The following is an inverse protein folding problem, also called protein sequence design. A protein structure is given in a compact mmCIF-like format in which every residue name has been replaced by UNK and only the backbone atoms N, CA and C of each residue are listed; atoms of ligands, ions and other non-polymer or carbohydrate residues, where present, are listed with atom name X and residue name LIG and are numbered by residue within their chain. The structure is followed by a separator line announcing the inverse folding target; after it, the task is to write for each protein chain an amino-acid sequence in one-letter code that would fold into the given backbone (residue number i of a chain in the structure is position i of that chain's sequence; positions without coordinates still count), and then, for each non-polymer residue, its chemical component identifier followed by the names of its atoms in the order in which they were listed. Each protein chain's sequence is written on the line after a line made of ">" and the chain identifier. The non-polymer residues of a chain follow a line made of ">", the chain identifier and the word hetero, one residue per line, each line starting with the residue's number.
data_IF_036675858677
#
_entry.id   IF_036675858677
#
_cell.length_a   1.000
_cell.length_b   1.000
_cell.length_c   1.000
_cell.angle_alpha   90.00
_cell.angle_beta   90.00
_cell.angle_gamma   90.00
#
_symmetry.space_group_name_H-M   'P 1'
#
loop_
_entity.id
_entity.type
_entity.pdbx_description
1 polymer ?
#
# COMPACT_ATOMS: atom_id res chain seq x y z
N UNK A 1 -19.01 -13.51 78.01
CA UNK A 1 -17.82 -12.22 78.66
C UNK A 1 -17.78 -12.70 76.62
N UNK A 2 -18.55 -10.97 75.94
CA UNK A 2 -18.21 -10.67 74.50
C UNK A 2 -17.12 -9.53 74.53
N UNK A 3 -15.94 -10.06 73.87
CA UNK A 3 -15.14 -8.83 73.60
C UNK A 3 -15.41 -8.54 72.20
N UNK A 4 -15.95 -7.03 72.02
CA UNK A 4 -16.24 -6.24 70.28
C UNK A 4 -14.41 -5.90 70.15
N UNK A 5 -14.50 -6.08 68.87
CA UNK A 5 -13.09 -5.65 68.03
C UNK A 5 -13.95 -4.00 67.79
N UNK A 6 -13.35 -3.25 67.71
CA UNK A 6 -12.76 -2.16 67.19
C UNK A 6 -12.12 -1.84 66.21
N UNK A 7 -12.66 -2.17 65.13
CA UNK A 7 -12.17 -1.76 64.06
C UNK A 7 -12.35 -0.87 62.60
N UNK A 8 -11.61 0.84 63.57
CA UNK A 8 -12.15 1.81 62.62
C UNK A 8 -11.02 2.64 62.87
N UNK A 9 -9.74 2.41 61.83
CA UNK A 9 -8.76 3.23 61.50
C UNK A 9 -8.74 3.80 59.78
N UNK A 10 -9.54 4.26 59.81
CA UNK A 10 -9.43 5.01 58.04
C UNK A 10 -8.35 5.49 58.16
N UNK A 11 -7.47 5.07 57.49
CA UNK A 11 -6.02 5.67 57.10
C UNK A 11 -6.27 7.38 56.00
N UNK A 12 -7.06 8.40 56.25
CA UNK A 12 -7.41 9.39 55.61
C UNK A 12 -5.77 10.13 54.71
N UNK A 13 -5.73 9.73 53.57
CA UNK A 13 -4.74 10.26 52.98
C UNK A 13 -4.78 11.94 52.80
N UNK A 14 -4.08 12.77 53.77
CA UNK A 14 -4.58 14.23 53.46
C UNK A 14 -3.91 14.33 52.35
N UNK A 15 -4.07 15.47 51.75
CA UNK A 15 -3.86 16.13 50.26
C UNK A 15 -2.22 17.05 50.36
N UNK A 16 -2.00 16.78 51.45
CA UNK A 16 -0.60 17.24 51.87
C UNK A 16 0.47 15.96 51.47
N UNK A 17 0.13 14.72 51.62
CA UNK A 17 0.82 13.77 51.40
C UNK A 17 1.15 13.34 49.95
N UNK A 18 -0.01 13.84 49.08
CA UNK A 18 -0.24 13.50 48.02
C UNK A 18 0.82 15.17 47.27
N UNK A 19 0.63 16.18 47.76
CA UNK A 19 1.30 17.11 46.99
C UNK A 19 3.17 16.88 47.36
N UNK A 20 3.07 16.64 48.56
CA UNK A 20 4.60 16.17 49.03
C UNK A 20 4.88 15.05 48.02
N UNK A 21 4.25 13.83 47.78
CA UNK A 21 5.15 12.69 46.60
C UNK A 21 4.91 13.85 45.44
N UNK A 22 4.28 14.52 44.91
CA UNK A 22 4.04 14.79 43.48
C UNK A 22 5.46 16.01 43.34
N UNK A 23 5.60 16.57 44.47
CA UNK A 23 6.83 17.32 44.52
C UNK A 23 7.95 16.61 45.06
N UNK A 24 8.31 15.83 45.12
CA UNK A 24 9.25 14.70 45.55
C UNK A 24 9.31 14.14 43.91
N UNK A 25 8.64 13.47 43.35
CA UNK A 25 8.55 13.24 41.83
C UNK A 25 8.96 13.97 40.79
N UNK A 26 8.71 15.21 40.90
CA UNK A 26 8.85 16.34 39.90
C UNK A 26 10.42 16.74 39.94
N UNK A 27 10.91 16.69 41.35
CA UNK A 27 12.68 17.42 41.37
C UNK A 27 13.29 16.19 41.21
N UNK A 28 13.10 15.00 41.14
CA UNK A 28 13.64 13.59 40.53
C UNK A 28 14.17 13.39 39.14
N UNK A 29 12.92 14.19 38.41
CA UNK A 29 13.08 14.46 37.05
C UNK A 29 13.81 15.27 36.24
N UNK A 30 14.90 15.57 36.95
CA UNK A 30 16.20 16.34 36.16
C UNK A 30 16.33 15.34 34.86
N UNK A 31 15.87 16.32 33.79
CA UNK A 31 16.46 15.82 32.58
C UNK A 31 17.98 15.76 32.48
N UNK A 32 18.87 14.75 32.13
CA UNK A 32 19.89 14.72 32.34
C UNK A 32 20.82 16.47 31.81
N UNK A 33 21.04 16.76 32.12
CA UNK A 33 21.97 18.07 31.28
C UNK A 33 22.95 17.28 30.11
N UNK A 34 23.16 16.32 30.43
CA UNK A 34 23.66 15.93 29.25
C UNK A 34 22.65 15.03 27.84
N UNK A 35 21.35 15.02 28.53
CA UNK A 35 20.42 14.82 27.42
C UNK A 35 19.94 16.18 26.34
N UNK A 36 19.97 17.25 27.28
CA UNK A 36 20.03 18.56 26.84
C UNK A 36 21.47 19.16 25.84
N UNK A 37 22.14 18.97 26.36
CA UNK A 37 23.65 18.93 25.72
C UNK A 37 23.49 18.32 24.31
N UNK A 38 23.37 16.67 24.17
CA UNK A 38 23.30 16.38 22.92
C UNK A 38 21.80 16.57 22.39
N UNK A 39 21.06 17.47 22.81
CA UNK A 39 20.05 17.64 21.98
C UNK A 39 20.43 19.25 21.22
N UNK A 40 20.87 20.06 21.84
CA UNK A 40 21.56 21.16 21.57
C UNK A 40 22.59 20.92 20.64
N UNK A 41 23.80 20.44 20.62
CA UNK A 41 24.51 19.64 19.46
C UNK A 41 24.22 19.03 18.31
N UNK A 42 22.68 18.45 18.77
CA UNK A 42 22.58 17.62 17.34
C UNK A 42 21.63 19.10 16.61
N UNK A 43 21.18 20.09 16.83
CA UNK A 43 19.76 21.15 16.29
C UNK A 43 20.71 21.75 15.88
N UNK A 44 22.18 22.11 16.12
CA UNK A 44 23.14 23.40 16.11
C UNK A 44 23.98 22.15 14.90
N UNK A 45 24.24 21.18 14.80
CA UNK A 45 25.01 20.23 13.59
C UNK A 45 24.31 20.19 12.17
N UNK A 46 22.60 20.21 12.58
CA UNK A 46 21.74 20.33 11.31
C UNK A 46 21.49 21.94 10.91
N UNK A 47 21.16 22.78 12.20
CA UNK A 47 21.53 23.89 11.13
C UNK A 47 22.91 24.54 10.16
N UNK A 48 23.65 24.05 10.33
CA UNK A 48 25.48 24.29 9.77
C UNK A 48 25.51 23.45 8.81
N UNK A 49 24.49 22.30 8.73
CA UNK A 49 24.87 21.30 7.63
C UNK A 49 24.09 21.77 6.10
N UNK A 50 22.98 23.11 6.18
CA UNK A 50 22.21 23.48 5.50
C UNK A 50 23.25 24.65 4.89
N UNK A 51 23.87 25.04 5.87
CA UNK A 51 24.87 26.23 5.03
C UNK A 51 25.91 25.88 3.89
N UNK A 52 25.68 24.34 4.15
CA UNK A 52 27.29 24.47 3.02
C UNK A 52 26.51 23.52 1.59
N UNK A 53 25.55 23.96 0.91
CA UNK A 53 25.56 23.14 0.09
C UNK A 53 26.04 24.23 -1.58
N UNK A 54 27.36 24.54 -1.23
CA UNK A 54 27.66 24.63 -2.79
C UNK A 54 27.10 23.72 -3.56
N UNK A 55 26.95 24.40 -4.78
CA UNK A 55 26.21 24.04 -6.16
C UNK A 55 27.48 23.42 -6.83
N UNK A 56 27.95 22.16 -6.82
CA UNK A 56 28.81 21.40 -7.31
C UNK A 56 28.45 21.56 -8.45
N UNK A 57 28.38 22.47 -9.61
CA UNK A 57 28.20 22.23 -10.90
C UNK A 57 28.90 20.90 -12.02
N UNK A 58 27.98 20.08 -12.07
CA UNK A 58 28.44 18.58 -12.85
C UNK A 58 27.57 19.01 -14.37
N UNK A 59 26.75 19.89 -14.60
CA UNK A 59 26.07 19.82 -15.84
C UNK A 59 26.73 20.36 -16.88
N UNK A 60 28.07 20.17 -17.06
CA UNK A 60 28.90 20.92 -18.46
C UNK A 60 29.67 19.00 -19.04
N UNK A 61 29.92 18.02 -18.50
CA UNK A 61 30.74 16.97 -19.10
C UNK A 61 29.59 16.26 -19.98
N UNK A 62 28.55 15.74 -20.40
CA UNK A 62 27.46 15.42 -20.99
C UNK A 62 27.17 15.64 -22.72
N UNK A 63 27.47 17.06 -22.80
CA UNK A 63 27.64 17.59 -24.18
C UNK A 63 28.60 17.25 -25.29
N UNK A 64 29.79 16.52 -25.20
CA UNK A 64 30.39 16.13 -25.69
C UNK A 64 31.02 14.59 -26.68
N UNK A 65 30.18 14.11 -26.05
CA UNK A 65 29.94 12.71 -27.10
C UNK A 65 28.66 12.37 -27.56
N UNK A 66 27.73 13.07 -27.17
CA UNK A 66 26.40 13.19 -27.38
C UNK A 66 25.84 13.03 -29.34
N UNK A 67 26.88 14.28 -30.04
CA UNK A 67 26.89 14.83 -31.38
C UNK A 67 27.43 13.50 -32.35
N UNK A 68 28.62 13.17 -32.21
CA UNK A 68 29.13 12.07 -32.88
C UNK A 68 28.49 10.53 -33.25
N UNK A 69 27.70 11.03 -32.34
CA UNK A 69 26.72 9.22 -32.40
C UNK A 69 25.43 9.20 -33.26
N UNK A 70 25.16 10.36 -32.88
CA UNK A 70 23.55 10.72 -33.64
C UNK A 70 23.77 11.08 -35.52
N UNK A 71 24.87 11.62 -35.57
CA UNK A 71 25.50 11.74 -36.88
C UNK A 71 25.58 10.45 -38.02
N UNK A 72 26.59 10.00 -36.65
CA UNK A 72 26.49 8.20 -37.64
C UNK A 72 25.72 7.19 -38.02
N UNK A 73 24.89 7.34 -37.32
CA UNK A 73 23.61 6.63 -37.60
C UNK A 73 22.44 7.10 -38.48
N UNK A 74 22.33 8.30 -39.05
CA UNK A 74 21.91 8.85 -40.36
C UNK A 74 22.97 8.41 -40.80
N UNK A 75 24.18 8.07 -41.47
CA UNK A 75 24.79 8.16 -42.10
C UNK A 75 23.99 6.06 -43.02
N UNK A 76 24.63 5.81 -41.84
CA UNK A 76 24.16 4.23 -41.81
C UNK A 76 22.54 3.84 -42.49
N UNK A 77 21.70 4.38 -42.35
CA UNK A 77 20.20 4.24 -42.61
C UNK A 77 20.34 5.06 -44.11
N UNK A 78 20.95 6.07 -44.45
CA UNK A 78 21.35 6.43 -46.11
C UNK A 78 21.63 5.41 -46.54
N UNK A 79 22.73 4.62 -45.92
CA UNK A 79 23.67 3.63 -46.97
C UNK A 79 22.39 2.62 -47.17
N UNK A 80 22.08 2.31 -46.35
CA UNK A 80 20.83 0.86 -46.23
C UNK A 80 19.65 1.11 -47.31
N UNK A 81 19.13 2.63 -47.09
CA UNK A 81 17.90 2.99 -48.22
C UNK A 81 18.22 3.42 -49.63
N UNK A 82 19.62 3.40 -50.23
CA UNK A 82 19.65 3.21 -51.32
C UNK A 82 18.90 2.04 -52.08
N UNK A 83 18.10 2.38 -53.12
CA UNK A 83 17.57 1.16 -54.08
C UNK A 83 18.74 0.56 -54.89
N UNK A 84 19.75 -0.35 -55.11
CA UNK A 84 20.48 -0.70 -56.45
C UNK A 84 22.04 -1.12 -56.42
N UNK A 85 21.91 -1.61 -54.76
CA UNK A 85 23.35 -1.69 -54.67
C UNK A 85 23.72 -3.11 -54.44
N UNK A 86 22.53 -4.06 -53.69
CA UNK A 86 22.41 -5.80 -53.53
C UNK A 86 22.03 -6.49 -54.66
N UNK A 87 22.79 -6.34 -55.89
CA UNK A 87 22.44 -7.23 -57.39
C UNK A 87 23.33 -7.80 -57.89
N UNK A 88 24.41 -8.70 -57.18
CA UNK A 88 25.42 -9.68 -57.50
C UNK A 88 25.04 -10.84 -58.09
N UNK A 89 24.45 -11.14 -59.08
CA UNK A 89 24.35 -12.37 -59.35
C UNK A 89 25.22 -13.52 -60.20
N UNK A 90 25.18 -14.48 -59.08
CA UNK A 90 26.25 -15.46 -59.57
C UNK A 90 25.09 -16.79 -60.59
N UNK A 91 25.07 -16.62 -61.69
CA UNK A 91 24.88 -17.26 -62.79
C UNK A 91 25.66 -17.44 -63.57
N UNK A 92 25.63 -19.48 -63.61
CA UNK A 92 26.21 -20.22 -64.63
C UNK A 92 25.95 -21.86 -64.20
N UNK A 93 24.97 -22.67 -64.85
CA UNK A 93 24.62 -22.55 -66.48
C UNK A 93 23.54 -23.32 -66.84
N UNK A 94 23.57 -23.17 -68.30
CA UNK A 94 22.16 -24.59 -69.00
C UNK A 94 22.97 -25.60 -68.84
N UNK A 95 21.69 -26.61 -69.51
CA UNK A 95 20.66 -26.92 -70.58
C UNK A 95 19.71 -28.12 -70.01
N UNK A 96 18.89 -28.33 -70.84
CA UNK A 96 17.28 -28.74 -70.35
C UNK A 96 17.06 -29.99 -71.51
N UNK A 97 15.61 -30.64 -71.16
CA UNK A 97 14.90 -31.30 -71.58
C UNK A 97 13.53 -31.37 -71.14
N UNK A 98 12.37 -31.29 -71.32
CA UNK A 98 11.26 -32.05 -71.88
C UNK A 98 10.76 -32.75 -71.33
N UNK A 99 8.86 -32.39 -71.18
CA UNK A 99 8.18 -33.33 -70.43
C UNK A 99 7.76 -34.67 -70.47
N UNK A 100 7.36 -35.65 -69.78
CA UNK A 100 6.47 -36.83 -69.26
C UNK A 100 5.75 -36.72 -68.36
N UNK A 101 4.38 -36.86 -68.27
CA UNK A 101 3.43 -37.23 -67.76
C UNK A 101 3.37 -38.69 -67.12
N UNK A 102 3.50 -38.48 -65.86
CA UNK A 102 2.29 -39.50 -65.39
C UNK A 102 1.96 -40.20 -63.74
N UNK A 103 1.26 -40.49 -63.09
CA UNK A 103 1.00 -40.85 -61.92
C UNK A 103 2.00 -41.29 -61.03
N UNK A 104 1.70 -40.96 -59.63
CA UNK A 104 1.63 -42.12 -58.45
C UNK A 104 0.74 -41.35 -57.38
N UNK A 105 -0.33 -41.94 -57.11
CA UNK A 105 -0.85 -42.02 -55.68
C UNK A 105 0.19 -41.75 -54.25
N UNK A 106 -0.28 -42.01 -53.16
CA UNK A 106 -0.20 -41.99 -52.18
C UNK A 106 0.89 -41.83 -51.08
N UNK A 107 0.39 -41.88 -49.47
CA UNK A 107 1.33 -41.16 -48.47
C UNK A 107 0.84 -40.20 -48.21
N UNK A 108 -0.10 -39.51 -47.32
CA UNK A 108 -0.73 -40.51 -45.40
C UNK A 108 0.05 -39.40 -44.73
N UNK A 109 -0.84 -38.52 -44.00
CA UNK A 109 -0.36 -37.79 -42.48
C UNK A 109 -1.18 -37.37 -42.49
N UNK A 110 -2.70 -37.80 -41.67
CA UNK A 110 -3.59 -37.01 -40.80
C UNK A 110 -3.05 -36.81 -39.47
N UNK A 111 -2.66 -35.49 -39.14
CA UNK A 111 -2.65 -35.04 -37.76
C UNK A 111 -3.91 -34.69 -37.21
N UNK A 112 -4.52 -35.57 -37.00
CA UNK A 112 -5.78 -35.04 -35.88
C UNK A 112 -5.13 -34.30 -34.51
N UNK A 113 -5.31 -33.19 -34.26
CA UNK A 113 -5.07 -33.02 -32.63
C UNK A 113 -6.56 -32.73 -31.97
N UNK A 114 -6.57 -33.65 -31.48
CA UNK A 114 -7.74 -33.68 -30.22
C UNK A 114 -7.36 -32.54 -29.01
N UNK A 115 -8.47 -32.04 -29.40
CA UNK A 115 -8.89 -30.69 -28.05
C UNK A 115 -9.41 -31.47 -27.01
N UNK A 116 -8.17 -31.68 -26.06
CA UNK A 116 -8.99 -32.12 -24.77
C UNK A 116 -9.17 -30.99 -23.86
N UNK A 117 -10.39 -30.45 -23.39
CA UNK A 117 -10.45 -29.43 -22.32
C UNK A 117 -9.66 -29.47 -21.06
N UNK A 118 -9.14 -28.28 -20.25
CA UNK A 118 -8.31 -28.54 -19.00
C UNK A 118 -9.40 -28.69 -17.90
N UNK A 119 -9.17 -30.01 -17.20
CA UNK A 119 -9.71 -30.35 -15.85
C UNK A 119 -10.30 -28.95 -15.24
N UNK A 120 -11.98 -28.84 -14.32
CA UNK A 120 -11.59 -27.61 -13.10
C UNK A 120 -10.22 -28.10 -11.90
N UNK A 121 -10.30 -26.93 -11.23
CA UNK A 121 -9.90 -26.67 -10.12
C UNK A 121 -10.43 -27.99 -9.09
N UNK A 122 -10.04 -28.67 -8.28
CA UNK A 122 -10.39 -29.29 -6.83
C UNK A 122 -10.51 -28.63 -6.07
N UNK A 123 -11.68 -28.41 -5.25
CA UNK A 123 -12.59 -27.40 -4.14
C UNK A 123 -11.41 -27.87 -2.93
N UNK A 124 -11.12 -26.04 -3.05
CA UNK A 124 -10.10 -25.89 -1.29
C UNK A 124 -10.72 -26.45 0.23
N UNK A 125 -9.71 -26.66 0.65
CA UNK A 125 -10.34 -27.30 1.99
C UNK A 125 -11.01 -26.36 2.83
N UNK A 126 -12.14 -27.45 3.82
CA UNK A 126 -12.99 -26.49 5.09
C UNK A 126 -12.50 -26.82 5.99
N UNK A 127 -11.55 -25.30 6.28
CA UNK A 127 -10.68 -25.20 7.82
C UNK A 127 -11.81 -24.27 8.50
N UNK A 128 -13.25 -25.61 8.52
CA UNK A 128 -14.00 -24.80 10.22
C UNK A 128 -13.14 -26.07 11.32
N UNK A 129 -12.37 -25.70 11.79
CA UNK A 129 -11.63 -26.18 13.46
C UNK A 129 -12.23 -25.49 14.59
N UNK A 130 -13.33 -25.70 14.84
CA UNK A 130 -13.56 -25.24 16.03
C UNK A 130 -12.64 -24.37 17.48
N UNK A 131 -12.64 -23.41 17.67
CA UNK A 131 -11.91 -22.56 18.71
C UNK A 131 -13.20 -23.01 20.04
N UNK A 132 -12.80 -23.63 20.81
CA UNK A 132 -13.57 -23.64 22.23
C UNK A 132 -13.11 -22.66 23.06
N UNK A 133 -13.83 -21.49 22.96
CA UNK A 133 -13.22 -20.68 23.71
C UNK A 133 -14.06 -20.93 25.40
N UNK A 134 -13.01 -20.97 26.06
CA UNK A 134 -13.96 -21.40 27.81
C UNK A 134 -13.74 -19.96 28.38
N UNK A 135 -14.70 -19.75 28.09
CA UNK A 135 -14.69 -18.09 29.16
C UNK A 135 -15.82 -18.61 30.79
N UNK A 136 -14.40 -18.84 31.49
CA UNK A 136 -14.77 -18.57 33.12
C UNK A 136 -15.08 -17.48 33.31
N UNK A 137 -16.17 -16.75 33.75
CA UNK A 137 -16.20 -15.54 34.07
C UNK A 137 -17.42 -16.33 35.82
N UNK A 138 -16.44 -15.77 36.99
CA UNK A 138 -17.59 -15.89 37.98
C UNK A 138 -18.54 -15.28 38.21
N UNK A 139 -19.29 -15.93 38.95
CA UNK A 139 -20.77 -15.51 39.24
C UNK A 139 -20.54 -14.64 40.57
N UNK A 140 -21.06 -13.32 40.05
CA UNK A 140 -21.69 -12.76 41.34
C UNK A 140 -22.97 -12.25 41.52
N UNK A 141 -23.58 -13.23 41.76
CA UNK A 141 -25.24 -12.66 42.40
C UNK A 141 -25.67 -11.43 43.19
N UNK A 142 -26.28 -10.52 42.47
CA UNK A 142 -26.91 -9.54 43.24
C UNK A 142 -28.06 -9.62 42.72
N UNK A 143 -29.01 -9.95 43.36
CA UNK A 143 -30.82 -9.59 43.01
C UNK A 143 -31.26 -8.02 43.45
N UNK A 144 -31.85 -7.47 42.08
CA UNK A 144 -32.74 -6.11 43.24
C UNK A 144 -34.29 -6.54 42.09
N UNK A 145 -35.36 -6.43 42.98
CA UNK A 145 -37.01 -7.10 42.64
C UNK A 145 -37.42 -6.02 41.61
N UNK A 146 -38.10 -6.65 41.20
CA UNK A 146 -39.55 -6.15 40.64
C UNK A 146 -40.03 -4.66 40.89
N UNK A 147 -40.25 -3.68 40.23
CA UNK A 147 -41.90 -3.54 40.04
C UNK A 147 -42.16 -2.47 38.99
N UNK A 148 -42.97 -3.66 38.25
CA UNK A 148 -44.28 -3.36 37.21
C UNK A 148 -44.68 -1.96 37.40
N UNK A 149 -45.42 -1.38 36.19
CA UNK A 149 -46.46 -0.42 36.75
C UNK A 149 -47.64 -0.41 34.98
N UNK A 150 -48.00 -1.23 35.17
CA UNK A 150 -49.12 -1.19 34.09
C UNK A 150 -49.84 -0.21 33.57
N UNK A 151 -50.15 0.41 32.66
CA UNK A 151 -51.71 0.93 31.61
C UNK A 151 -51.74 1.15 30.64
N UNK A 152 -53.38 0.15 30.66
CA UNK A 152 -53.99 0.20 28.76
C UNK A 152 -54.81 0.86 29.01
N UNK A 153 -55.65 0.92 27.53
CA UNK A 153 -56.93 1.17 27.07
C UNK A 153 -56.44 2.67 26.30
N UNK A 154 -56.14 2.20 24.84
CA UNK A 154 -57.48 1.88 24.15
C UNK A 154 -58.23 3.30 23.64
N UNK A 155 -58.82 3.66 22.59
CA UNK A 155 -59.66 3.49 21.36
C UNK A 155 -59.36 5.24 20.99
N UNK A 156 -59.54 4.22 19.26
CA UNK A 156 -60.36 5.10 19.04
C UNK A 156 -59.86 6.06 17.14
N UNK A 157 -59.70 5.29 16.38
CA UNK A 157 -60.89 6.37 14.75
C UNK A 157 -60.22 7.66 14.76
N UNK A 158 -59.87 7.38 13.05
CA UNK A 158 -60.43 8.00 12.13
C UNK A 158 -59.68 7.52 10.82
N UNK A 159 -60.83 7.48 9.91
CA UNK A 159 -60.58 7.38 8.76
C UNK A 159 -60.29 9.21 8.05
N UNK A 160 -59.12 8.85 7.22
CA UNK A 160 -58.91 10.16 6.41
C UNK A 160 -57.87 9.82 5.40
N UNK A 161 -58.23 9.61 3.76
CA UNK A 161 -57.49 9.81 2.69
C UNK A 161 -57.66 10.97 2.53
N UNK A 162 -56.22 11.09 2.31
CA UNK A 162 -55.73 12.23 1.55
C UNK A 162 -54.50 12.21 0.95
N UNK A 163 -54.72 11.92 -0.11
CA UNK A 163 -53.51 12.29 -1.34
C UNK A 163 -52.39 13.61 -1.48
N UNK A 164 -50.63 13.22 -0.86
CA UNK A 164 -50.01 14.19 -0.86
C UNK A 164 -48.72 13.37 -1.30
N UNK A 165 -48.61 13.47 -2.68
CA UNK A 165 -47.14 13.98 -3.00
C UNK A 165 -45.69 13.41 -2.70
N UNK A 166 -45.79 12.23 -3.12
CA UNK A 166 -44.19 11.47 -3.61
C UNK A 166 -43.39 12.65 -3.30
N UNK A 167 -42.65 12.87 -2.61
CA UNK A 167 -40.90 12.92 -2.65
C UNK A 167 -40.09 11.68 -2.23
N UNK A 168 -40.04 11.00 -2.65
CA UNK A 168 -39.52 9.85 -2.46
C UNK A 168 -38.09 10.28 -2.31
N UNK A 169 -37.58 10.95 -1.45
CA UNK A 169 -35.98 11.26 -1.65
C UNK A 169 -35.13 9.87 -2.00
N UNK A 170 -35.05 10.29 -3.56
CA UNK A 170 -33.80 8.78 -3.98
C UNK A 170 -32.43 9.06 -3.14
N UNK A 171 -32.72 8.18 -1.84
CA UNK A 171 -31.41 7.98 -1.18
C UNK A 171 -30.76 7.14 -2.40
N UNK A 172 -29.70 7.82 -3.32
CA UNK A 172 -28.71 7.46 -3.75
C UNK A 172 -27.78 6.79 -2.93
N UNK A 173 -28.00 5.48 -2.88
CA UNK A 173 -27.61 4.79 -2.03
C UNK A 173 -25.88 4.49 -3.32
N UNK A 174 -25.42 5.28 -2.39
CA UNK A 174 -23.91 5.32 -3.31
C UNK A 174 -23.57 4.15 -3.15
N UNK A 175 -23.49 3.08 -4.48
CA UNK A 175 -23.15 2.01 -4.85
C UNK A 175 -21.78 1.96 -4.46
N UNK A 176 -21.34 1.36 -3.04
CA UNK A 176 -20.25 0.44 -2.32
C UNK A 176 -19.39 -0.27 -3.18
N UNK A 177 -18.45 0.95 -3.73
CA UNK A 177 -17.70 -0.17 -4.75
C UNK A 177 -17.12 -1.22 -4.52
N UNK A 178 -17.55 -1.76 -5.42
CA UNK A 178 -17.74 -3.47 -5.71
C UNK A 178 -16.29 -3.92 -5.26
N UNK A 179 -15.51 -4.72 -4.28
CA UNK A 179 -14.17 -5.14 -4.40
C UNK A 179 -13.65 -5.98 -5.47
N UNK A 180 -12.61 -4.28 -6.01
CA UNK A 180 -11.41 -5.24 -7.16
C UNK A 180 -11.09 -6.56 -6.59
N UNK A 181 -10.40 -7.25 -7.96
CA UNK A 181 -9.68 -8.25 -7.24
C UNK A 181 -8.10 -7.75 -6.84
N UNK A 182 -7.67 -8.04 -5.74
CA UNK A 182 -6.13 -7.73 -5.21
C UNK A 182 -4.84 -8.19 -6.30
N UNK A 183 -4.64 -7.75 -6.91
CA UNK A 183 -2.84 -7.48 -7.31
C UNK A 183 -1.84 -7.50 -6.61
N UNK A 184 -0.74 -7.34 -7.19
CA UNK A 184 0.80 -7.62 -6.55
C UNK A 184 0.75 -6.41 -6.28
N UNK A 185 0.31 -4.72 -6.49
CA UNK A 185 0.36 -3.56 -5.63
C UNK A 185 -0.66 -3.75 -5.10
N UNK A 186 -1.25 -4.42 -4.24
CA UNK A 186 -2.24 -4.04 -3.18
C UNK A 186 -1.49 -4.70 -1.82
N UNK A 187 -1.65 -4.07 -0.76
CA UNK A 187 -2.14 -4.14 0.60
C UNK A 187 -2.82 -4.69 1.07
N UNK A 188 -2.68 -5.92 1.91
CA UNK A 188 -3.57 -6.28 2.94
C UNK A 188 -4.41 -5.86 4.37
N UNK A 189 -5.04 -5.23 4.43
CA UNK A 189 -5.16 -4.32 5.43
C UNK A 189 -5.67 -4.85 7.15
N UNK A 190 -6.40 -6.78 7.23
CA UNK A 190 -6.73 -7.46 7.74
C UNK A 190 -8.06 -7.70 7.37
N UNK A 191 -8.81 -7.16 7.03
CA UNK A 191 -10.28 -7.30 6.28
C UNK A 191 -10.34 -7.26 4.94
N UNK A 192 -9.52 -5.87 4.01
CA UNK A 192 -9.60 -5.56 2.81
C UNK A 192 -8.25 -5.32 2.33
N UNK A 193 -8.33 -5.32 0.95
CA UNK A 193 -7.30 -5.03 0.32
C UNK A 193 -7.34 -3.24 -0.41
N UNK A 194 -6.24 -2.58 -0.32
CA UNK A 194 -6.21 -1.39 -1.00
C UNK A 194 -5.29 -1.60 -2.33
N UNK A 195 -5.49 -0.71 -2.81
CA UNK A 195 -4.51 -0.61 -3.89
C UNK A 195 -3.94 0.55 -4.78
N UNK A 196 -2.83 0.83 -5.26
CA UNK A 196 -2.47 1.88 -6.13
C UNK A 196 -3.75 2.13 -7.00
N UNK A 197 -4.25 1.36 -7.22
CA UNK A 197 -5.44 1.45 -8.51
C UNK A 197 -6.73 2.02 -7.67
N UNK A 198 -6.47 1.93 -6.76
CA UNK A 198 -8.20 2.76 -5.81
C UNK A 198 -8.34 3.81 -6.37
N UNK A 199 -8.96 4.43 -6.86
CA UNK A 199 -9.44 5.30 -7.40
C UNK A 199 -11.25 6.12 -7.33
N UNK A 200 -11.29 7.58 -6.73
CA UNK A 200 -12.27 7.62 -6.71
C UNK A 200 -12.72 9.46 -6.33
N UNK A 201 -13.60 10.09 -5.83
CA UNK A 201 -13.22 11.10 -4.96
C UNK A 201 -12.26 10.78 -4.06
N UNK A 202 -11.53 12.44 -3.45
CA UNK A 202 -11.26 12.31 -2.08
C UNK A 202 -11.90 11.54 -0.93
N UNK A 203 -13.23 12.34 -0.85
CA UNK A 203 -13.84 11.76 0.40
C UNK A 203 -14.52 10.54 0.33
N UNK A 204 -14.65 9.56 -0.58
CA UNK A 204 -14.54 8.21 -1.06
C UNK A 204 -13.40 7.61 -0.49
N UNK A 205 -12.46 8.03 -1.05
CA UNK A 205 -10.85 7.09 -0.97
C UNK A 205 -10.84 7.15 0.52
N UNK A 206 -10.63 8.34 1.32
CA UNK A 206 -10.93 8.88 2.70
C UNK A 206 -11.78 7.73 3.40
N UNK A 207 -12.97 7.88 3.09
CA UNK A 207 -14.00 7.09 3.90
C UNK A 207 -14.31 5.73 3.65
N UNK A 208 -13.58 4.89 2.69
CA UNK A 208 -13.12 3.87 2.78
C UNK A 208 -11.40 3.27 3.22
N UNK A 209 -10.63 4.40 3.49
CA UNK A 209 -9.66 4.13 4.29
C UNK A 209 -9.86 4.39 6.04
N UNK A 210 -11.07 5.00 6.07
CA UNK A 210 -11.34 5.18 7.58
C UNK A 210 -12.00 3.78 8.27
N UNK A 211 -12.92 3.35 7.12
CA UNK A 211 -13.98 2.06 7.69
C UNK A 211 -12.85 1.35 7.97
N UNK A 212 -11.22 1.09 7.78
CA UNK A 212 -10.67 -0.59 7.49
C UNK A 212 -9.84 0.24 8.63
N UNK A 213 -9.02 0.99 8.82
CA UNK A 213 -7.76 1.58 9.72
C UNK A 213 -8.08 2.50 10.96
N UNK A 214 -9.65 3.00 11.08
CA UNK A 214 -9.73 3.77 11.73
C UNK A 214 -9.61 5.27 11.47
N UNK A 215 -9.84 6.52 12.23
CA UNK A 215 -9.39 7.59 11.95
C UNK A 215 -8.34 8.01 11.96
N UNK A 216 -7.20 8.71 10.79
CA UNK A 216 -5.54 8.85 11.15
C UNK A 216 -5.17 9.31 12.18
N UNK A 217 -3.87 9.10 12.42
CA UNK A 217 -3.49 9.87 13.58
C UNK A 217 -2.98 11.30 12.83
N UNK A 218 -2.63 11.44 11.75
CA UNK A 218 -2.45 12.96 11.40
C UNK A 218 -2.51 13.10 9.74
N UNK A 219 -3.40 14.01 9.83
CA UNK A 219 -3.52 14.27 7.99
C UNK A 219 -3.16 15.35 8.03
N UNK A 220 -2.63 15.98 6.46
CA UNK A 220 -1.79 17.01 6.07
C UNK A 220 -2.40 16.89 4.27
N UNK A 221 -2.67 17.82 4.06
CA UNK A 221 -3.37 18.39 2.49
C UNK A 221 -2.46 19.88 2.06
N UNK A 222 -2.08 19.65 1.01
CA UNK A 222 -1.32 20.30 0.63
C UNK A 222 -1.54 20.50 -1.16
N UNK A 223 -1.88 21.96 -1.75
CA UNK A 223 -2.42 22.39 -2.90
C UNK A 223 -0.96 22.79 -3.54
N UNK A 224 -0.85 22.44 -4.69
CA UNK A 224 0.30 22.15 -5.58
C UNK A 224 0.41 23.74 -6.07
N UNK A 225 1.20 24.95 -5.98
CA UNK A 225 0.76 25.89 -6.66
C UNK A 225 1.64 26.03 -7.86
N UNK A 226 1.44 27.28 -8.82
CA UNK A 226 2.25 27.64 -9.91
C UNK A 226 3.78 27.34 -9.79
N UNK A 227 4.29 26.78 -9.47
CA UNK A 227 5.81 26.95 -8.70
C UNK A 227 5.55 25.28 -9.28
N UNK A 228 4.61 24.38 -9.40
CA UNK A 228 5.01 23.25 -9.67
C UNK A 228 4.55 22.64 -10.91
N UNK A 229 4.92 23.44 -12.21
CA UNK A 229 4.76 23.14 -13.45
C UNK A 229 3.60 22.72 -14.17
N UNK A 230 3.27 21.38 -14.24
CA UNK A 230 2.71 20.40 -14.91
C UNK A 230 1.32 20.09 -14.06
N UNK A 231 1.63 20.20 -12.63
CA UNK A 231 0.93 20.08 -10.99
C UNK A 231 0.70 21.09 -10.38
N UNK A 232 0.49 22.00 -11.08
CA UNK A 232 -0.88 23.47 -10.42
C UNK A 232 -1.96 23.21 -10.16
N UNK A 233 -2.32 23.33 -9.50
CA UNK A 233 -3.59 22.94 -8.68
C UNK A 233 -4.12 21.45 -8.37
N UNK A 234 -2.94 20.60 -8.72
CA UNK A 234 -2.97 18.89 -7.94
C UNK A 234 -3.13 18.82 -6.20
N UNK A 235 -3.93 18.50 -5.89
CA UNK A 235 -4.08 18.04 -4.34
C UNK A 235 -3.50 16.87 -4.21
N UNK A 236 -2.76 17.17 -3.36
CA UNK A 236 -2.15 15.75 -2.06
C UNK A 236 -2.04 15.76 -0.97
N UNK A 237 -3.20 14.55 -0.43
CA UNK A 237 -3.32 14.85 1.24
C UNK A 237 -2.23 13.23 1.36
N UNK A 238 -2.18 13.18 2.72
CA UNK A 238 -1.17 12.64 3.36
C UNK A 238 -2.14 12.01 4.75
N UNK A 239 -2.28 10.91 4.66
CA UNK A 239 -2.65 10.16 6.34
C UNK A 239 -1.67 9.37 6.78
N UNK A 240 -1.64 9.58 8.16
CA UNK A 240 -0.86 8.97 8.84
C UNK A 240 -1.55 8.11 10.02
N UNK A 241 -1.15 6.54 10.06
CA UNK A 241 -1.89 5.78 10.55
C UNK A 241 -0.62 4.90 11.24
N UNK A 242 -1.16 4.61 12.79
CA UNK A 242 -0.34 3.98 13.21
C UNK A 242 0.16 2.26 12.53
N UNK A 243 1.60 3.00 11.58
CA UNK A 243 2.43 1.66 10.95
C UNK A 243 1.83 1.67 9.29
N UNK A 244 1.44 2.38 9.06
CA UNK A 244 0.93 2.89 7.74
C UNK A 244 0.76 4.29 7.16
N UNK A 245 1.20 5.16 6.08
CA UNK A 245 1.23 6.30 5.43
C UNK A 245 0.90 6.25 4.13
N UNK A 246 -0.65 6.33 3.71
CA UNK A 246 -1.20 6.67 2.50
C UNK A 246 -1.01 7.78 1.93
N UNK A 247 -0.60 8.22 0.96
CA UNK A 247 -0.71 9.26 0.21
C UNK A 247 -1.65 9.39 -0.79
N UNK A 248 -2.80 10.25 -1.03
CA UNK A 248 -3.67 10.26 -1.91
C UNK A 248 -3.55 11.40 -2.73
N UNK A 249 -3.35 11.66 -4.10
CA UNK A 249 -2.93 12.74 -5.07
C UNK A 249 -4.00 12.61 -5.81
N UNK A 250 -4.56 14.09 -6.71
CA UNK A 250 -5.23 14.16 -7.80
C UNK A 250 -6.09 15.89 -7.82
N UNK A 251 -6.50 16.22 -8.83
CA UNK A 251 -7.29 17.36 -9.22
C UNK A 251 -8.94 17.10 -8.85
N UNK A 252 -9.11 16.32 -9.82
CA UNK A 252 -10.61 15.77 -10.06
C UNK A 252 -11.30 14.18 -9.32
N UNK A 253 -9.95 13.62 -9.73
CA UNK A 253 -10.46 11.70 -9.59
C UNK A 253 -8.73 12.30 -8.94
N UNK A 254 -8.87 11.52 -7.74
CA UNK A 254 -8.33 10.84 -6.55
C UNK A 254 -7.67 9.51 -6.90
N UNK A 255 -6.63 9.42 -6.90
CA UNK A 255 -5.93 7.85 -6.42
C UNK A 255 -4.57 7.83 -5.22
N UNK A 256 -4.96 6.59 -4.86
CA UNK A 256 -3.78 6.42 -3.93
C UNK A 256 -2.30 6.31 -4.92
N UNK A 257 -1.76 7.23 -4.59
CA UNK A 257 -0.36 7.30 -4.88
C UNK A 257 0.96 6.71 -4.40
N UNK A 258 0.52 6.62 -3.10
CA UNK A 258 2.00 6.00 -2.44
C UNK A 258 1.11 5.27 -1.12
N UNK A 259 1.71 4.07 -0.86
CA UNK A 259 1.75 3.35 0.88
C UNK A 259 3.17 3.18 1.17
N UNK A 260 2.96 3.48 2.36
CA UNK A 260 3.94 3.28 3.26
C UNK A 260 4.20 2.10 4.14
N UNK A 261 4.76 1.31 4.93
CA UNK A 261 4.34 0.08 5.82
C UNK A 261 5.45 -0.06 6.61
N UNK A 262 5.28 0.27 8.08
CA UNK A 262 6.41 0.25 8.82
C UNK A 262 6.32 -0.87 10.02
N UNK A 263 5.06 -1.04 9.73
CA UNK A 263 4.57 -2.22 10.99
C UNK A 263 4.25 -3.68 10.46
N UNK A 264 4.20 -4.95 11.23
CA UNK A 264 4.01 -6.26 10.58
C UNK A 264 2.43 -6.09 10.94
N UNK A 265 1.66 -5.48 11.14
CA UNK A 265 -0.19 -5.80 10.75
C UNK A 265 -0.72 -5.80 9.31
N UNK A 266 0.46 -4.87 9.06
CA UNK A 266 0.05 -4.82 7.22
C UNK A 266 0.69 -6.17 6.57
N UNK A 267 0.52 -6.44 5.25
CA UNK A 267 0.96 -7.21 4.16
C UNK A 267 0.89 -7.10 2.85
N UNK A 268 1.65 -7.75 2.02
CA UNK A 268 1.56 -7.71 0.81
C UNK A 268 0.66 -8.51 0.66
N UNK A 269 0.42 -8.31 -1.00
CA UNK A 269 -0.49 -9.51 -1.21
C UNK A 269 -0.09 -10.70 -1.49
N UNK A 270 1.00 -10.79 -1.52
CA UNK A 270 1.84 -12.24 -1.46
C UNK A 270 1.88 -12.68 0.18
N UNK A 271 1.37 -12.12 0.99
CA UNK A 271 1.92 -11.90 2.99
C UNK A 271 3.29 -11.74 3.23
N UNK A 272 3.45 -10.53 2.51
CA UNK A 272 5.50 -10.00 3.01
C UNK A 272 4.92 -9.34 3.97
N UNK A 273 5.09 -9.13 5.23
CA UNK A 273 5.31 -8.13 6.27
C UNK A 273 6.63 -7.49 6.98
N UNK A 274 6.30 -6.47 7.15
CA UNK A 274 7.51 -6.04 8.14
C UNK A 274 8.30 -6.65 9.13
N UNK A 275 9.59 -7.52 9.50
CA UNK A 275 9.93 -8.02 10.27
C UNK A 275 10.22 -9.04 9.66
N UNK A 276 9.56 -9.30 8.44
CA UNK A 276 10.24 -10.84 7.93
C UNK A 276 11.27 -10.63 6.97
N UNK A 277 11.95 -11.91 6.84
CA UNK A 277 13.64 -12.15 6.47
C UNK A 277 13.64 -11.73 4.53
N UNK A 278 14.59 -11.79 4.30
CA UNK A 278 15.26 -11.09 2.91
C UNK A 278 14.96 -12.25 2.40
N UNK A 279 15.48 -13.73 3.19
CA UNK A 279 14.89 -14.76 2.23
C UNK A 279 13.19 -15.31 2.04
N UNK A 280 12.54 -15.14 3.20
CA UNK A 280 11.19 -15.14 2.57
C UNK A 280 10.89 -14.04 1.86
N UNK A 281 10.98 -12.88 1.65
CA UNK A 281 10.94 -11.99 0.52
C UNK A 281 11.53 -12.91 -0.76
N UNK A 282 12.43 -13.18 -1.16
CA UNK A 282 13.07 -14.11 -2.21
C UNK A 282 12.37 -15.27 -2.55
N UNK A 283 11.83 -15.62 -1.87
CA UNK A 283 11.05 -16.82 -1.59
C UNK A 283 9.92 -16.84 -2.52
N UNK A 284 8.96 -15.45 -2.18
CA UNK A 284 7.65 -15.27 -2.46
C UNK A 284 7.73 -14.43 -3.35
N UNK A 285 8.71 -13.69 -3.96
CA UNK A 285 9.63 -12.89 -5.16
C UNK A 285 10.68 -13.67 -5.62
N UNK A 286 9.92 -13.98 -6.94
CA UNK A 286 11.29 -14.44 -7.79
C UNK A 286 12.05 -13.89 -8.34
N UNK A 287 11.34 -12.92 -9.01
CA UNK A 287 11.77 -11.90 -9.75
C UNK A 287 12.22 -10.27 -9.02
N UNK A 288 12.38 -10.56 -7.97
CA UNK A 288 12.83 -8.98 -7.12
C UNK A 288 14.20 -8.96 -7.17
N UNK A 289 14.99 -7.56 -7.65
CA UNK A 289 15.93 -7.30 -7.77
C UNK A 289 16.64 -6.30 -6.49
N UNK A 290 17.41 -6.36 -6.45
CA UNK A 290 18.35 -5.13 -5.49
C UNK A 290 18.09 -3.86 -5.93
N UNK A 291 17.29 -3.03 -5.05
CA UNK A 291 17.49 -1.32 -5.65
C UNK A 291 18.41 -0.92 -5.89
N UNK A 292 18.73 -0.06 -7.16
CA UNK A 292 20.13 0.96 -7.53
C UNK A 292 20.41 2.10 -6.76
N UNK A 293 20.77 2.00 -5.78
CA UNK A 293 20.72 2.62 -4.32
C UNK A 293 22.67 2.79 -3.96
N UNK A 294 23.13 2.24 -4.31
CA UNK A 294 25.01 1.92 -4.13
C UNK A 294 24.89 0.92 -2.93
N UNK A 295 24.39 0.25 -2.64
CA UNK A 295 24.21 -0.22 -1.39
C UNK A 295 24.38 -1.78 -1.87
N UNK A 296 25.45 -3.05 -1.59
CA UNK A 296 25.72 -4.02 -2.42
C UNK A 296 25.54 -5.07 -1.53
N UNK A 297 25.15 -4.79 0.52
CA UNK A 297 24.98 -5.58 0.90
C UNK A 297 23.41 -6.29 0.60
N UNK A 298 23.15 -7.55 0.68
CA UNK A 298 22.44 -8.44 0.74
C UNK A 298 21.30 -8.30 1.88
N UNK A 299 21.88 -7.77 2.94
CA UNK A 299 20.97 -8.20 4.11
C UNK A 299 20.83 -6.18 4.74
N UNK A 300 21.20 -5.12 4.08
CA UNK A 300 21.24 -3.97 4.23
C UNK A 300 21.16 -3.16 3.09
N UNK A 301 20.23 -3.94 2.12
CA UNK A 301 20.08 -2.60 0.76
C UNK A 301 18.00 -2.17 0.36
N UNK A 302 18.57 -2.23 -0.58
CA UNK A 302 16.60 -2.12 -1.21
C UNK A 302 16.66 -2.85 -1.80
N UNK A 303 15.06 -3.51 -2.12
CA UNK A 303 14.50 -4.77 -3.20
C UNK A 303 13.78 -3.93 -3.58
N UNK A 304 13.94 -3.88 -5.17
CA UNK A 304 12.37 -3.66 -5.87
C UNK A 304 11.75 -4.71 -6.95
N UNK A 305 10.38 -4.60 -6.85
CA UNK A 305 9.54 -4.68 -8.03
C UNK A 305 9.51 -3.68 -8.85
N UNK A 306 9.21 -3.75 -10.19
CA UNK A 306 8.36 -2.80 -11.08
C UNK A 306 7.76 -3.32 -12.06
N UNK A 307 6.57 -3.50 -12.09
CA UNK A 307 5.83 -3.56 -13.38
C UNK A 307 4.85 -2.35 -13.77
N UNK A 308 4.94 -2.18 -15.02
CA UNK A 308 4.06 -0.77 -15.35
C UNK A 308 4.27 0.47 -14.86
N UNK A 309 5.02 1.15 -14.54
CA UNK A 309 5.35 1.92 -13.81
C UNK A 309 5.04 1.92 -12.26
N UNK A 310 4.29 0.85 -11.95
CA UNK A 310 4.30 0.81 -10.55
C UNK A 310 5.24 -0.27 -9.68
N UNK A 311 5.63 0.38 -8.03
CA UNK A 311 7.09 0.01 -7.95
C UNK A 311 6.46 -0.61 -6.14
N UNK A 312 6.97 -1.85 -6.07
CA UNK A 312 7.51 -1.85 -4.84
C UNK A 312 9.05 -1.74 -4.15
N UNK A 313 8.73 -1.32 -3.16
CA UNK A 313 10.03 -1.09 -2.36
C UNK A 313 10.45 -1.55 -1.25
N UNK A 314 11.27 -3.16 -1.06
CA UNK A 314 11.30 -3.40 0.33
C UNK A 314 12.71 -2.71 0.84
N UNK A 315 12.77 -2.30 1.97
CA UNK A 315 14.16 -1.61 3.12
C UNK A 315 14.80 -3.10 3.61
N UNK A 316 15.92 -3.20 3.63
CA UNK A 316 16.16 -4.51 4.73
C UNK A 316 17.24 -4.03 5.12
N UNK A 317 17.61 -4.16 6.21
CA UNK A 317 18.10 -3.87 7.59
C UNK A 317 18.52 -5.49 8.35
N UNK A 318 19.94 -5.70 8.29
CA UNK A 318 20.49 -6.85 9.47
C UNK A 318 19.46 -8.13 8.91
N UNK A 319 19.26 -8.09 7.35
CA UNK A 319 18.30 -9.33 6.90
C UNK A 319 17.23 -9.34 7.01
N UNK A 320 16.11 -8.39 8.06
CA UNK A 320 15.12 -8.08 8.00
C UNK A 320 14.53 -7.06 7.37
N UNK A 321 12.93 -7.23 6.84
CA UNK A 321 12.28 -6.08 6.01
C UNK A 321 12.05 -5.05 7.23
N UNK A 322 12.09 -3.70 6.78
CA UNK A 322 11.96 -2.32 7.74
C UNK A 322 10.84 -1.75 7.61
N UNK A 323 10.76 -1.56 6.21
CA UNK A 323 9.79 -0.97 5.82
C UNK A 323 9.45 -1.69 4.12
N UNK A 324 8.35 -0.72 3.85
CA UNK A 324 7.72 -1.59 1.94
C UNK A 324 6.78 -0.32 1.45
N UNK A 325 7.18 -0.08 0.41
CA UNK A 325 6.46 1.11 -0.09
C UNK A 325 6.61 0.49 -1.32
N UNK A 326 4.83 1.12 -1.78
CA UNK A 326 4.60 0.76 -2.91
C UNK A 326 4.18 2.55 -3.16
N UNK A 327 4.73 2.32 -4.85
CA UNK A 327 4.26 3.83 -5.09
C UNK A 327 4.15 3.53 -6.81
N UNK A 328 3.41 4.57 -7.35
CA UNK A 328 3.64 5.00 -8.84
C UNK A 328 4.23 5.93 -9.36
N UNK A 329 5.24 6.03 -10.69
CA UNK A 329 5.85 6.70 -11.28
C UNK A 329 4.58 7.40 -11.91
N UNK A 330 4.30 8.46 -11.77
CA UNK A 330 3.38 9.22 -12.92
C UNK A 330 4.15 9.37 -14.49
N UNK A 331 4.24 8.94 -15.45
CA UNK A 331 4.88 9.16 -16.50
C UNK A 331 3.99 10.06 -17.07
#
# INVERSE_FOLDING_TARGET
>A
MAESYDRNSSCSISDDMIKEALKSGLSSIKASDDLINITLEKCQTEITRDKKIKPKSFMRMAYKFGTPLAAGALILVLILMMPGVYNTKKSSSANPQAPAASAAYDTGYAISFSEAAPEAPAPAPDYNNEISITSGYGACDDSVKEKSAENGDEIGGLLGAEERSGNEEQFMMQSVPEPRDANEFSVFLGDRFISLDDRGTGDQIVSMLKSVLGDPDSESVKVLDESSDTFEGMTVKTLEYDGITVIISGMRTFSISSIEITHNKYSTYRGISVGMSVNDLKAKYENITMALDGRTDPDNCGYVIEDGGYFIRFEVQEGLITKIKYYSEIG
#
